data_IF_023576726754
#
_entry.id   IF_023576726754
#
_cell.length_a   1.000
_cell.length_b   1.000
_cell.length_c   1.000
_cell.angle_alpha   90.00
_cell.angle_beta   90.00
_cell.angle_gamma   90.00
#
_symmetry.space_group_name_H-M   'P 1'
#
loop_
_entity.id
_entity.type
_entity.pdbx_description
1 polymer ?
#
# COMPACT_ATOMS: atom_id res chain seq x y z
N UNK A 1 -34.96 2.68 0.85
CA UNK A 1 -33.83 1.84 1.08
C UNK A 1 -33.13 3.15 1.31
N UNK A 2 -32.29 3.67 2.53
CA UNK A 2 -31.22 4.22 2.57
C UNK A 2 -29.88 4.14 1.90
N UNK A 3 -29.21 5.06 1.40
CA UNK A 3 -27.91 5.01 0.63
C UNK A 3 -27.17 4.12 2.06
N UNK A 4 -27.41 3.97 3.07
CA UNK A 4 -26.54 3.42 3.94
C UNK A 4 -27.12 1.82 3.85
N UNK A 5 -28.63 1.92 4.15
CA UNK A 5 -29.00 0.64 3.62
C UNK A 5 -28.47 -0.39 2.49
N UNK A 6 -28.52 0.16 1.71
CA UNK A 6 -27.87 -0.25 -0.08
C UNK A 6 -26.17 -0.77 0.33
N UNK A 7 -25.43 -0.22 0.96
CA UNK A 7 -23.89 -0.23 1.04
C UNK A 7 -23.82 -1.19 2.49
N UNK A 8 -25.05 -1.38 3.19
CA UNK A 8 -25.13 -2.14 4.04
C UNK A 8 -25.51 -4.21 3.44
N UNK A 9 -26.25 -3.75 2.24
CA UNK A 9 -26.95 -4.64 1.81
C UNK A 9 -25.57 -5.37 0.86
N UNK A 10 -24.99 -3.95 0.21
CA UNK A 10 -23.44 -5.27 -0.73
C UNK A 10 -22.66 -5.96 -0.35
N UNK A 11 -22.16 -5.18 0.75
CA UNK A 11 -21.16 -6.05 1.86
C UNK A 11 -21.98 -6.94 2.62
N UNK A 12 -23.41 -7.35 3.06
CA UNK A 12 -23.72 -8.54 3.46
C UNK A 12 -23.65 -9.58 2.43
N UNK A 13 -23.92 -9.36 1.52
CA UNK A 13 -24.06 -10.30 0.16
C UNK A 13 -22.87 -10.77 -0.59
N UNK A 14 -21.61 -9.91 -0.22
CA UNK A 14 -20.49 -10.08 -0.28
C UNK A 14 -19.77 -10.89 0.63
N UNK A 15 -19.93 -10.75 1.83
CA UNK A 15 -19.42 -11.49 3.10
C UNK A 15 -20.56 -12.93 2.43
N UNK A 16 -21.37 -12.94 2.65
CA UNK A 16 -22.19 -14.36 2.21
C UNK A 16 -22.01 -15.23 1.02
N UNK A 17 -21.22 -14.40 0.25
CA UNK A 17 -21.21 -15.04 -1.59
C UNK A 17 -19.31 -15.96 -0.72
N UNK A 18 -18.67 -15.57 -0.04
CA UNK A 18 -17.07 -15.92 0.69
C UNK A 18 -17.06 -16.45 1.72
N UNK A 19 -17.65 -17.37 2.37
CA UNK A 19 -17.98 -17.99 3.46
C UNK A 19 -16.73 -17.92 4.61
N UNK A 20 -15.35 -18.10 3.85
CA UNK A 20 -14.24 -18.08 4.44
C UNK A 20 -13.11 -17.11 5.18
N UNK A 21 -14.39 -16.20 4.39
CA UNK A 21 -13.99 -14.35 4.83
C UNK A 21 -14.71 -14.01 6.30
N UNK A 22 -13.70 -14.08 7.05
CA UNK A 22 -14.50 -14.02 8.40
C UNK A 22 -15.40 -12.11 8.66
N UNK A 23 -14.64 -11.24 7.83
CA UNK A 23 -15.33 -9.98 7.89
C UNK A 23 -15.15 -9.28 6.50
N UNK A 24 -15.90 -8.05 6.45
CA UNK A 24 -15.34 -6.95 5.70
C UNK A 24 -16.15 -5.66 6.21
N UNK A 25 -15.04 -4.67 5.71
CA UNK A 25 -15.29 -3.17 5.82
C UNK A 25 -15.90 -2.62 4.03
N UNK A 26 -16.71 -1.38 4.43
CA UNK A 26 -16.91 -0.80 2.86
C UNK A 26 -16.69 0.94 3.55
N UNK A 27 -16.01 1.52 3.30
CA UNK A 27 -16.33 3.26 3.57
C UNK A 27 -16.80 3.86 1.77
N UNK A 28 -17.56 4.72 1.75
CA UNK A 28 -17.85 5.82 0.89
C UNK A 28 -17.32 7.40 1.05
N UNK A 29 -16.64 7.63 0.41
CA UNK A 29 -17.00 9.08 0.47
C UNK A 29 -16.50 10.14 -1.11
N UNK A 30 -18.27 10.54 -0.67
CA UNK A 30 -19.07 11.55 -2.06
C UNK A 30 -19.28 12.68 -1.86
N UNK A 31 -18.79 13.80 -1.02
CA UNK A 31 -19.19 14.44 -0.68
C UNK A 31 -19.68 15.86 -1.70
N UNK A 32 -19.95 15.39 -2.74
CA UNK A 32 -20.69 15.77 -3.67
C UNK A 32 -21.79 15.52 -3.36
N UNK A 33 -22.25 14.50 -3.36
CA UNK A 33 -23.29 13.75 -3.13
C UNK A 33 -24.15 13.49 -1.37
N UNK A 34 -23.37 13.87 -0.43
CA UNK A 34 -23.25 13.70 0.99
C UNK A 34 -23.44 12.91 1.85
N UNK A 35 -22.18 11.65 0.88
CA UNK A 35 -22.14 10.73 1.51
C UNK A 35 -20.52 10.26 1.70
N UNK A 36 -20.75 9.95 3.42
CA UNK A 36 -19.62 9.63 4.19
C UNK A 36 -19.95 8.32 4.94
N UNK A 37 -19.86 7.53 4.10
CA UNK A 37 -20.63 6.27 5.01
C UNK A 37 -19.76 5.50 5.08
N UNK A 38 -19.37 4.55 6.21
CA UNK A 38 -18.69 3.22 6.75
C UNK A 38 -19.81 1.82 7.11
N UNK A 39 -19.48 0.92 6.53
CA UNK A 39 -20.89 0.10 6.76
C UNK A 39 -19.18 -1.13 7.33
N UNK A 40 -20.15 -1.94 8.11
CA UNK A 40 -19.23 -3.75 8.19
C UNK A 40 -19.85 -4.74 8.26
N UNK A 41 -19.59 -5.97 7.74
CA UNK A 41 -20.39 -7.09 8.01
C UNK A 41 -19.37 -8.43 8.33
N UNK A 42 -19.71 -9.17 8.66
CA UNK A 42 -19.10 -10.41 9.60
C UNK A 42 -18.87 -10.38 10.71
N UNK A 43 -17.66 -10.90 11.07
CA UNK A 43 -17.32 -10.76 12.65
C UNK A 43 -15.73 -10.44 12.55
N UNK A 44 -15.61 -9.46 13.98
CA UNK A 44 -14.32 -9.04 14.32
C UNK A 44 -12.93 -9.55 14.44
N UNK A 45 -12.96 -11.02 14.69
CA UNK A 45 -12.01 -12.42 14.54
C UNK A 45 -12.68 -13.33 14.62
N UNK A 46 -12.38 -14.42 13.92
CA UNK A 46 -13.25 -16.09 14.01
C UNK A 46 -13.22 -16.14 15.35
N UNK A 47 -14.41 -16.48 15.50
CA UNK A 47 -15.16 -16.45 17.07
C UNK A 47 -15.52 -15.59 17.52
N UNK A 48 -15.06 -13.83 17.37
CA UNK A 48 -15.96 -12.87 18.06
C UNK A 48 -16.45 -12.33 17.90
N UNK A 49 -16.74 -11.35 17.91
CA UNK A 49 -18.29 -10.16 18.05
C UNK A 49 -18.01 -9.60 16.80
N UNK A 50 -19.04 -9.03 16.62
CA UNK A 50 -19.28 -7.91 14.75
C UNK A 50 -18.46 -7.55 14.66
N UNK A 51 -17.97 -7.51 13.56
CA UNK A 51 -16.83 -6.63 12.93
C UNK A 51 -17.62 -4.74 12.63
N UNK A 52 -17.16 -3.79 13.79
CA UNK A 52 -17.59 -2.79 13.89
C UNK A 52 -16.75 -1.60 12.64
N UNK A 53 -18.05 -0.70 12.10
CA UNK A 53 -17.35 0.43 11.16
C UNK A 53 -16.41 1.01 12.07
N UNK A 54 -15.60 1.36 11.54
CA UNK A 54 -14.37 2.14 11.98
C UNK A 54 -12.82 1.24 12.52
N UNK A 55 -13.32 0.11 12.51
CA UNK A 55 -12.69 -0.97 12.92
C UNK A 55 -10.68 -0.63 12.11
N UNK A 56 -9.26 -0.75 12.47
CA UNK A 56 -8.19 -0.54 12.48
C UNK A 56 -8.05 -1.69 11.99
N UNK A 57 -6.86 -1.81 11.03
CA UNK A 57 -6.18 -3.02 10.48
C UNK A 57 -5.11 -2.49 9.78
N UNK A 58 -3.90 -3.81 9.79
CA UNK A 58 -2.87 -3.50 8.92
C UNK A 58 -2.86 -2.60 7.24
N UNK A 59 -2.62 -2.16 7.10
CA UNK A 59 -2.95 -1.46 5.60
C UNK A 59 -1.93 -2.09 4.80
N UNK A 60 -0.80 -2.80 5.14
CA UNK A 60 0.09 -3.25 4.12
C UNK A 60 0.62 -2.46 2.68
N UNK A 61 0.69 -2.58 1.45
CA UNK A 61 1.36 -1.69 0.25
C UNK A 61 0.45 -0.80 0.41
N UNK A 62 -0.68 -0.58 0.54
CA UNK A 62 -1.48 0.87 0.86
C UNK A 62 -0.48 1.90 1.61
N UNK A 63 0.61 1.49 2.32
CA UNK A 63 1.62 2.49 2.99
C UNK A 63 2.08 3.33 1.85
N UNK A 64 2.62 2.38 0.47
CA UNK A 64 3.51 2.97 -0.18
C UNK A 64 3.22 4.50 -1.08
N UNK A 65 1.79 4.51 -1.19
CA UNK A 65 1.53 5.73 -1.60
C UNK A 65 1.62 7.25 -0.46
N UNK A 66 1.22 6.93 1.01
CA UNK A 66 2.17 7.63 1.85
C UNK A 66 3.63 7.72 1.64
N UNK A 67 4.31 7.33 1.30
CA UNK A 67 5.52 7.06 1.24
C UNK A 67 5.89 8.07 0.29
N UNK A 68 5.54 8.01 -0.96
CA UNK A 68 5.64 8.48 -2.66
C UNK A 68 5.15 9.84 -2.43
N UNK A 69 3.90 9.95 -1.28
CA UNK A 69 3.85 11.45 -0.93
C UNK A 69 4.54 12.13 -0.28
N UNK A 70 5.47 11.80 0.94
CA UNK A 70 6.00 12.46 1.59
C UNK A 70 7.55 12.69 1.09
N UNK A 71 7.83 11.58 0.22
CA UNK A 71 9.15 11.71 -0.53
C UNK A 71 9.02 12.70 -1.75
N UNK A 72 8.06 13.33 -2.23
CA UNK A 72 7.09 13.90 -3.02
C UNK A 72 7.25 15.57 -2.62
N UNK A 73 7.29 15.72 -1.39
CA UNK A 73 7.30 16.97 -0.47
C UNK A 73 8.45 17.00 -0.69
N UNK A 74 9.51 15.96 -0.60
CA UNK A 74 10.65 16.47 -0.03
C UNK A 74 11.06 16.83 -1.46
N UNK A 75 10.66 16.80 -2.30
CA UNK A 75 11.38 16.52 -3.93
C UNK A 75 10.99 18.09 -4.23
N UNK A 76 9.92 19.13 -3.81
CA UNK A 76 8.78 20.50 -3.82
C UNK A 76 9.60 20.85 -3.41
N UNK A 77 10.31 20.79 -1.45
CA UNK A 77 11.16 21.41 -0.81
C UNK A 77 12.43 21.58 -1.28
N UNK A 78 12.95 20.76 -2.50
CA UNK A 78 14.34 20.54 -3.04
C UNK A 78 15.21 20.24 -1.87
N UNK A 79 15.19 19.49 -1.31
CA UNK A 79 15.88 18.43 -0.08
C UNK A 79 16.06 17.16 -0.89
N UNK A 80 15.67 16.20 -1.68
CA UNK A 80 15.82 15.53 -2.84
C UNK A 80 16.10 15.64 -4.19
N UNK A 81 16.13 15.38 -4.92
CA UNK A 81 16.04 14.92 -6.43
C UNK A 81 15.55 13.46 -6.97
N UNK A 82 14.42 13.42 -7.98
CA UNK A 82 14.13 12.10 -8.37
C UNK A 82 14.76 11.65 -9.40
N UNK A 83 16.02 12.20 -9.21
CA UNK A 83 17.02 11.73 -10.41
C UNK A 83 18.38 11.70 -9.71
N UNK A 84 18.59 12.01 -8.09
CA UNK A 84 19.64 11.58 -7.70
C UNK A 84 19.61 10.14 -7.46
N UNK A 85 20.90 9.42 -7.19
CA UNK A 85 21.37 7.92 -7.18
C UNK A 85 21.03 7.44 -6.01
N UNK A 86 21.04 6.06 -5.85
CA UNK A 86 20.84 5.47 -4.89
C UNK A 86 21.97 5.44 -3.80
N UNK A 87 23.43 5.41 -4.40
CA UNK A 87 24.95 5.88 -4.33
C UNK A 87 24.82 6.90 -3.77
N UNK A 88 24.28 7.85 -3.92
CA UNK A 88 24.02 9.87 -3.15
C UNK A 88 23.55 9.62 -1.81
N UNK A 89 22.29 8.53 -2.02
CA UNK A 89 21.33 9.02 -1.52
C UNK A 89 21.69 8.58 0.18
N UNK A 90 21.97 6.59 0.09
CA UNK A 90 22.25 6.13 0.85
C UNK A 90 23.78 4.86 0.65
N UNK A 91 24.67 6.25 0.72
CA UNK A 91 25.87 5.76 1.09
C UNK A 91 26.15 5.51 2.25
N UNK A 92 27.36 4.54 2.06
CA UNK A 92 27.55 3.25 3.55
C UNK A 92 26.96 1.93 3.37
N UNK A 93 26.55 1.27 4.29
CA UNK A 93 25.77 0.03 4.34
C UNK A 93 25.36 -0.32 3.21
N UNK A 94 24.04 0.49 3.25
CA UNK A 94 22.97 -0.42 1.97
C UNK A 94 23.26 -0.18 0.68
N UNK A 95 24.45 0.89 0.27
CA UNK A 95 25.12 1.24 -1.27
C UNK A 95 26.27 -0.28 -1.42
N UNK A 96 26.85 -0.67 -0.66
CA UNK A 96 27.82 -1.51 -0.07
C UNK A 96 27.06 -3.09 -0.63
N UNK A 97 25.94 -3.17 0.25
CA UNK A 97 25.55 -4.03 0.39
C UNK A 97 24.38 -4.95 -1.18
N UNK A 98 24.15 -3.49 -1.81
CA UNK A 98 23.27 -3.72 -3.12
C UNK A 98 24.54 -3.79 -4.00
N UNK A 99 25.67 -3.67 -4.09
CA UNK A 99 26.70 -3.72 -4.98
C UNK A 99 27.08 -4.80 -4.87
N UNK A 100 27.14 -5.60 -3.93
CA UNK A 100 27.85 -6.48 -3.37
C UNK A 100 26.43 -7.96 -4.49
N UNK A 101 25.37 -7.34 -4.70
CA UNK A 101 23.88 -8.06 -5.17
C UNK A 101 24.05 -7.82 -6.62
N UNK A 102 25.07 -7.18 -6.76
CA UNK A 102 25.53 -6.73 -8.83
C UNK A 102 24.46 -5.49 -8.79
N UNK A 103 23.81 -4.82 -8.04
CA UNK A 103 23.18 -3.82 -8.69
C UNK A 103 23.74 -2.50 -8.91
N UNK A 104 23.27 -1.87 -9.69
CA UNK A 104 24.15 -0.62 -9.94
C UNK A 104 24.04 0.71 -9.42
N UNK A 105 24.14 1.22 -8.34
CA UNK A 105 23.45 1.57 -7.12
C UNK A 105 23.94 3.58 -8.05
N UNK A 106 24.62 3.65 -9.45
CA UNK A 106 25.67 4.64 -9.20
C UNK A 106 24.03 4.82 -10.34
N UNK A 107 23.13 4.43 -11.12
CA UNK A 107 22.39 4.75 -11.98
C UNK A 107 20.75 4.12 -11.62
N UNK A 108 21.02 3.44 -10.36
CA UNK A 108 19.26 3.77 -10.20
C UNK A 108 19.10 4.76 -9.18
N UNK A 109 17.79 5.44 -9.58
CA UNK A 109 17.20 7.15 -9.32
C UNK A 109 16.59 6.68 -8.38
N UNK A 110 16.01 7.67 -7.38
CA UNK A 110 14.82 7.48 -6.70
C UNK A 110 13.54 7.44 -7.55
N UNK A 111 13.34 8.23 -8.97
CA UNK A 111 12.59 7.73 -9.35
C UNK A 111 12.02 6.42 -9.53
N UNK A 112 13.21 5.65 -10.06
CA UNK A 112 13.05 4.08 -10.65
C UNK A 112 12.85 3.56 -9.02
N UNK A 113 13.29 3.48 -7.77
CA UNK A 113 12.58 3.05 -6.74
C UNK A 113 11.41 3.28 -6.50
N UNK A 114 10.53 4.73 -6.96
CA UNK A 114 8.89 4.97 -6.78
C UNK A 114 8.45 4.41 -7.64
N UNK A 115 8.95 3.86 -9.04
CA UNK A 115 8.07 3.42 -10.17
C UNK A 115 8.26 1.84 -10.16
N UNK A 116 8.86 1.10 -9.19
CA UNK A 116 9.32 -0.06 -9.40
C UNK A 116 10.10 -0.53 -10.56
N UNK A 117 11.15 0.34 -11.18
CA UNK A 117 11.74 0.31 -12.12
C UNK A 117 13.40 0.67 -11.86
N UNK A 118 13.39 0.15 -10.38
CA UNK A 118 14.84 -0.09 -10.37
C UNK A 118 15.43 -1.06 -10.54
N UNK A 119 15.08 -2.30 -10.85
CA UNK A 119 15.51 -3.74 -11.52
C UNK A 119 16.22 -4.31 -10.02
N UNK A 120 15.90 -3.64 -8.92
CA UNK A 120 16.21 -4.40 -7.63
C UNK A 120 15.05 -5.33 -7.72
N UNK A 121 15.67 -6.80 -6.85
CA UNK A 121 14.38 -7.92 -6.21
C UNK A 121 13.77 -7.88 -5.41
N UNK A 122 12.50 -8.44 -5.45
CA UNK A 122 11.83 -8.65 -4.06
C UNK A 122 12.10 -9.11 -2.94
N UNK A 123 12.15 -8.88 -1.90
CA UNK A 123 12.60 -9.58 -0.82
C UNK A 123 11.25 -10.68 -0.73
N UNK A 124 10.02 -10.01 -0.51
CA UNK A 124 8.43 -10.74 -0.40
C UNK A 124 8.58 -11.32 -1.77
N UNK A 125 9.09 -11.68 -2.87
CA UNK A 125 8.35 -12.03 -3.77
C UNK A 125 8.10 -13.49 -4.15
N UNK A 126 7.90 -14.50 -3.10
CA UNK A 126 7.71 -15.42 -2.92
C UNK A 126 5.97 -15.67 -2.33
N UNK A 127 5.60 -14.23 -1.83
CA UNK A 127 4.55 -13.83 -1.50
C UNK A 127 3.61 -13.36 -2.96
N UNK A 128 4.26 -13.60 -4.06
CA UNK A 128 3.68 -13.33 -5.56
C UNK A 128 3.73 -14.67 -6.07
N UNK A 129 3.72 -15.73 -5.83
CA UNK A 129 3.74 -17.16 -6.74
C UNK A 129 4.90 -17.41 -6.97
N UNK A 130 6.04 -16.70 -6.98
CA UNK A 130 7.84 -17.40 -6.52
C UNK A 130 7.87 -18.39 -5.72
N UNK A 131 7.75 -20.01 -6.10
CA UNK A 131 7.62 -20.84 -4.87
C UNK A 131 9.49 -21.15 -4.77
N UNK A 132 9.56 -20.66 -3.42
CA UNK A 132 11.22 -20.63 -2.58
C UNK A 132 10.65 -21.33 -1.59
N UNK A 133 11.11 -22.67 -1.65
CA UNK A 133 11.14 -23.44 -0.58
C UNK A 133 11.53 -22.97 0.49
N UNK A 134 11.96 -22.06 0.88
CA UNK A 134 12.54 -21.33 1.88
C UNK A 134 13.15 -19.71 1.74
N UNK A 135 11.37 -19.33 0.75
CA UNK A 135 11.49 -17.68 0.89
C UNK A 135 11.00 -16.96 2.05
N UNK A 136 11.21 -15.78 1.96
CA UNK A 136 10.85 -14.72 3.00
C UNK A 136 9.32 -14.75 4.18
N UNK A 137 8.09 -15.37 2.92
CA UNK A 137 6.97 -16.01 3.58
C UNK A 137 7.07 -16.72 4.80
N UNK A 138 7.89 -18.00 3.97
CA UNK A 138 8.09 -19.22 4.83
C UNK A 138 9.25 -19.35 6.13
N UNK A 139 9.91 -18.20 6.06
CA UNK A 139 10.81 -17.87 6.86
C UNK A 139 9.52 -17.13 8.28
N UNK A 140 8.96 -16.29 7.71
CA UNK A 140 7.74 -15.75 9.00
C UNK A 140 6.99 -16.72 9.42
N UNK A 141 6.49 -17.47 8.39
CA UNK A 141 5.51 -19.05 9.14
C UNK A 141 6.24 -19.56 10.11
N UNK A 142 7.52 -19.80 9.68
CA UNK A 142 8.06 -21.05 11.21
C UNK A 142 8.70 -20.10 12.02
N UNK A 143 8.98 -18.56 12.12
CA UNK A 143 8.60 -17.97 13.45
C UNK A 143 7.90 -16.21 13.04
N UNK A 144 6.59 -16.20 13.50
CA UNK A 144 6.05 -15.48 13.00
C UNK A 144 6.25 -13.77 14.26
N UNK A 145 7.33 -14.16 15.23
CA UNK A 145 7.24 -13.77 16.45
C UNK A 145 8.79 -12.64 16.21
N UNK A 146 9.68 -13.25 14.88
CA UNK A 146 10.80 -12.70 14.58
C UNK A 146 10.65 -10.96 14.44
N UNK A 147 11.74 -10.49 15.08
CA UNK A 147 11.70 -8.79 14.26
C UNK A 147 13.11 -8.38 14.17
N UNK A 148 12.18 -8.26 12.08
CA UNK A 148 13.05 -8.21 11.33
C UNK A 148 13.54 -6.81 11.33
N UNK A 149 14.77 -6.53 10.62
CA UNK A 149 15.25 -5.04 10.84
C UNK A 149 15.18 -5.06 8.88
N UNK A 150 15.14 -3.91 8.76
CA UNK A 150 15.46 -2.97 6.98
C UNK A 150 16.64 -3.65 6.91
N UNK A 151 17.88 -3.92 7.02
CA UNK A 151 19.18 -4.67 6.48
C UNK A 151 18.73 -5.90 6.58
N UNK A 152 18.92 -6.55 7.11
CA UNK A 152 17.77 -8.13 7.03
C UNK A 152 17.01 -8.21 5.54
N UNK A 153 16.10 -7.76 5.50
CA UNK A 153 15.25 -7.74 4.45
C UNK A 153 15.73 -7.32 3.21
N UNK A 154 16.49 -6.29 3.40
CA UNK A 154 17.65 -5.61 1.47
C UNK A 154 18.47 -7.09 1.74
N UNK A 155 19.13 -7.11 2.87
CA UNK A 155 20.35 -8.05 2.66
C UNK A 155 19.25 -9.72 1.87
N UNK A 156 18.39 -10.51 2.72
CA UNK A 156 17.84 -11.19 1.96
C UNK A 156 17.31 -11.04 0.02
N UNK A 157 17.16 -9.91 -0.11
CA UNK A 157 16.80 -9.66 -1.59
C UNK A 157 18.31 -9.85 -2.24
N UNK A 158 19.15 -8.98 -1.60
CA UNK A 158 20.69 -9.96 -2.08
C UNK A 158 21.13 -10.86 -1.93
N UNK A 159 21.06 -11.43 -0.75
CA UNK A 159 21.52 -12.99 -0.99
C UNK A 159 20.25 -14.28 -2.04
N UNK A 160 19.43 -14.03 -1.77
CA UNK A 160 18.47 -15.20 -2.65
C UNK A 160 17.34 -14.66 -3.91
N UNK A 161 17.82 -13.08 -4.43
CA UNK A 161 17.60 -12.59 -5.82
C UNK A 161 18.60 -11.98 -6.54
N UNK A 162 18.35 -11.59 -7.86
CA UNK A 162 18.97 -11.21 -8.86
C UNK A 162 18.43 -10.00 -9.33
N UNK A 163 19.12 -9.12 -9.94
CA UNK A 163 18.35 -7.70 -10.47
C UNK A 163 17.18 -8.16 -11.92
N UNK A 164 16.60 -7.74 -11.54
CA UNK A 164 15.08 -7.91 -12.79
C UNK A 164 15.89 -7.62 -14.09
N UNK A 165 16.36 -6.50 -14.11
CA UNK A 165 17.28 -5.71 -14.92
C UNK A 165 17.98 -4.65 -14.78
N UNK A 166 18.44 -3.97 -15.56
CA UNK A 166 18.80 -2.55 -15.82
C UNK A 166 17.84 -1.82 -15.58
N UNK A 167 18.38 -0.69 -14.42
CA UNK A 167 17.42 0.49 -13.95
C UNK A 167 16.95 0.88 -15.33
N UNK A 168 15.12 1.37 -15.02
CA UNK A 168 14.22 2.09 -16.30
C UNK A 168 13.90 1.36 -17.31
N UNK A 169 14.53 -0.42 -17.29
CA UNK A 169 14.27 -1.47 -18.86
C UNK A 169 12.86 -1.98 -18.32
N UNK A 170 12.71 -2.52 -16.88
CA UNK A 170 11.98 -3.33 -16.68
C UNK A 170 10.92 -2.53 -15.42
N UNK A 171 9.67 -3.08 -15.37
CA UNK A 171 8.85 -2.99 -14.04
C UNK A 171 8.74 -4.26 -13.40
N UNK A 172 9.43 -4.28 -12.04
CA UNK A 172 9.12 -5.13 -11.15
C UNK A 172 8.75 -4.60 -9.91
N UNK A 173 7.79 -5.26 -9.36
CA UNK A 173 7.30 -4.55 -8.46
C UNK A 173 8.25 -4.85 -7.11
N UNK A 174 8.60 -4.41 -5.91
CA UNK A 174 9.84 -4.47 -5.09
C UNK A 174 9.34 -3.39 -3.56
N UNK A 175 9.37 -4.20 -2.68
CA UNK A 175 8.86 -4.00 -1.55
C UNK A 175 10.30 -3.84 -0.82
N UNK A 176 11.70 -4.25 -1.25
CA UNK A 176 13.04 -3.93 -1.02
C UNK A 176 13.02 -2.24 -1.54
N UNK A 177 13.15 -2.06 -2.48
CA UNK A 177 12.75 -0.95 -3.49
C UNK A 177 12.22 0.42 -2.57
N UNK A 178 10.87 -0.26 -1.72
CA UNK A 178 9.76 0.63 -1.04
C UNK A 178 10.97 0.86 0.66
N UNK A 179 11.31 -0.02 1.36
CA UNK A 179 12.25 -0.28 1.97
C UNK A 179 13.63 1.02 2.39
N UNK A 180 14.06 0.87 1.20
CA UNK A 180 15.35 1.94 0.52
C UNK A 180 14.49 3.36 0.50
N UNK A 181 14.01 3.39 0.17
CA UNK A 181 12.83 4.83 0.04
C UNK A 181 12.52 5.30 1.42
N UNK A 182 11.62 4.17 2.22
CA UNK A 182 11.52 4.47 3.71
C UNK A 182 13.02 5.26 4.35
N UNK A 183 14.51 4.52 4.22
CA UNK A 183 15.63 4.68 5.06
C UNK A 183 16.03 6.14 4.23
N UNK A 184 15.73 6.75 2.90
CA UNK A 184 15.68 7.42 2.41
C UNK A 184 15.52 8.81 3.20
N UNK A 185 13.56 8.66 3.24
CA UNK A 185 13.12 10.12 4.05
C UNK A 185 13.59 10.19 5.53
N UNK A 186 13.94 8.91 5.91
CA UNK A 186 14.49 9.14 7.88
C UNK A 186 15.73 9.53 7.74
N UNK A 187 16.76 9.62 6.90
CA UNK A 187 17.80 10.17 6.40
C UNK A 187 18.07 11.45 6.06
N UNK A 188 16.81 12.03 5.08
CA UNK A 188 16.54 13.18 5.06
C UNK A 188 16.21 14.02 5.81
N UNK A 189 15.15 13.56 6.66
CA UNK A 189 14.20 14.21 7.59
C UNK A 189 14.79 14.11 9.22
N UNK A 190 15.68 12.78 9.57
CA UNK A 190 16.34 12.95 10.87
C UNK A 190 15.16 12.60 11.51
N UNK A 191 13.55 12.33 11.37
CA UNK A 191 12.88 11.17 11.38
C UNK A 191 12.24 9.99 11.68
N UNK A 192 11.35 9.04 12.39
CA UNK A 192 11.05 7.79 12.13
C UNK A 192 9.94 8.17 10.85
N UNK A 193 10.38 6.76 9.80
CA UNK A 193 9.42 6.60 8.48
C UNK A 193 8.26 7.31 9.22
N UNK A 194 7.73 7.06 10.08
CA UNK A 194 6.00 7.64 10.65
C UNK A 194 6.39 8.68 11.07
N UNK A 195 6.51 9.76 11.67
CA UNK A 195 6.97 10.96 11.89
C UNK A 195 7.22 11.66 10.77
N UNK A 196 8.06 11.22 9.49
CA UNK A 196 8.15 12.04 8.34
C UNK A 196 6.69 12.36 7.60
N UNK A 197 6.36 10.80 7.18
CA UNK A 197 5.00 10.75 6.64
C UNK A 197 3.90 12.03 7.00
N UNK A 198 3.27 11.53 8.77
CA UNK A 198 2.52 12.29 9.16
C UNK A 198 2.70 13.85 9.17
N UNK A 199 4.39 14.20 8.77
CA UNK A 199 4.32 15.88 8.99
C UNK A 199 4.74 16.18 7.76
N UNK A 200 4.83 15.67 6.64
CA UNK A 200 4.63 16.10 5.21
C UNK A 200 3.58 15.60 4.15
N UNK A 201 2.61 14.68 5.18
CA UNK A 201 1.41 14.61 4.43
C UNK A 201 0.78 15.72 5.04
N UNK A 202 0.93 16.29 5.79
CA UNK A 202 -0.46 16.83 6.90
C UNK A 202 -1.16 16.38 7.59
N UNK A 203 -1.09 15.01 8.51
CA UNK A 203 -1.98 14.17 8.87
C UNK A 203 -3.13 15.06 9.75
N UNK A 204 -2.52 16.42 10.32
CA UNK A 204 -3.42 17.28 11.16
C UNK A 204 -4.93 17.78 10.24
N UNK A 205 -4.34 18.66 9.22
CA UNK A 205 -4.86 19.12 8.17
C UNK A 205 -6.09 18.44 7.24
N UNK A 206 -5.58 17.67 7.32
CA UNK A 206 -6.61 16.01 6.65
C UNK A 206 -7.67 15.29 7.61
N UNK A 207 -7.45 15.98 9.17
CA UNK A 207 -8.19 15.34 9.88
C UNK A 207 -7.67 13.36 10.05
N UNK A 208 -6.44 12.77 9.75
CA UNK A 208 -5.89 11.64 9.84
C UNK A 208 -5.67 11.73 11.33
N UNK A 209 -6.45 10.39 11.80
CA UNK A 209 -6.05 10.52 13.76
C UNK A 209 -5.79 9.06 14.04
N UNK A 210 -5.77 8.01 13.49
CA UNK A 210 -5.65 6.45 13.42
C UNK A 210 -4.82 5.60 12.45
N UNK A 211 -3.90 6.26 12.20
CA UNK A 211 -3.09 6.45 10.95
C UNK A 211 -1.57 6.28 11.76
N UNK A 212 -1.13 5.57 11.94
CA UNK A 212 0.46 5.33 12.67
C UNK A 212 1.40 3.92 12.25
N UNK A 213 2.72 4.59 12.04
CA UNK A 213 3.66 3.03 11.78
C UNK A 213 3.41 2.56 12.60
N UNK A 214 3.25 1.19 12.58
CA UNK A 214 3.09 0.13 14.47
C UNK A 214 4.57 -0.42 15.07
N UNK A 215 4.37 -0.04 16.04
CA UNK A 215 5.86 -0.50 16.72
C UNK A 215 6.67 0.42 17.18
N UNK A 216 6.62 1.56 16.11
CA UNK A 216 7.40 2.36 15.91
C UNK A 216 7.24 4.15 16.56
N UNK A 217 5.97 4.24 16.05
CA UNK A 217 5.38 5.48 16.98
C UNK A 217 4.54 4.92 18.05
N UNK A 218 3.99 5.46 19.37
CA UNK A 218 3.13 5.52 20.17
C UNK A 218 1.53 5.47 19.39
N UNK A 219 1.00 4.60 19.66
CA UNK A 219 -0.50 4.10 19.62
C UNK A 219 -0.95 5.59 20.04
N UNK A 220 -1.90 6.24 18.95
CA UNK A 220 -2.99 7.68 19.06
C UNK A 220 -4.05 6.66 20.62
N UNK A 221 -4.57 8.23 20.80
CA UNK A 221 -5.39 7.15 22.28
C UNK A 221 -6.39 7.18 21.16
N UNK A 222 -7.44 6.04 22.35
CA UNK A 222 -8.92 5.78 22.12
C UNK A 222 -8.95 5.06 20.93
N UNK A 223 -7.74 3.90 20.27
CA UNK A 223 -8.11 2.96 19.15
C UNK A 223 -9.29 2.52 19.03
N UNK A 224 -9.99 2.77 17.78
CA UNK A 224 -11.11 1.39 17.27
C UNK A 224 -10.57 -0.33 17.28
N UNK A 225 -11.80 -1.23 17.62
CA UNK A 225 -11.28 -2.35 17.50
C UNK A 225 -10.40 -2.36 16.30
N UNK A 226 -9.37 -3.99 16.31
CA UNK A 226 -8.67 -4.28 15.77
C UNK A 226 -9.82 -5.13 14.66
N UNK A 227 -9.47 -4.95 13.64
CA UNK A 227 -10.51 -6.20 12.59
C UNK A 227 -8.79 -7.08 12.41
N UNK A 228 -9.27 -8.29 13.08
CA UNK A 228 -7.62 -9.80 12.60
C UNK A 228 -7.81 -9.69 10.98
N UNK A 229 -6.58 -9.91 10.52
CA UNK A 229 -6.55 -10.37 9.17
C UNK A 229 -5.46 -11.41 9.17
N UNK A 230 -6.11 -12.51 8.19
CA UNK A 230 -5.59 -13.66 8.02
C UNK A 230 -4.51 -14.00 6.82
N UNK A 231 -3.87 -14.79 6.87
CA UNK A 231 -2.78 -15.34 5.62
C UNK A 231 -3.20 -17.07 6.21
N UNK A 232 -3.93 -17.84 5.27
CA UNK A 232 -4.61 -19.24 5.68
C UNK A 232 -5.17 -19.60 7.23
N UNK A 233 -4.85 -19.88 7.68
CA UNK A 233 -5.48 -20.16 9.70
C UNK A 233 -4.41 -19.29 10.33
N UNK A 234 -3.71 -18.42 9.24
CA UNK A 234 -2.90 -17.66 10.76
C UNK A 234 -3.36 -16.02 10.94
N UNK A 235 -3.62 -16.04 11.88
CA UNK A 235 -4.05 -14.45 12.72
C UNK A 235 -2.66 -13.75 12.11
N UNK A 236 -2.85 -12.63 11.66
CA UNK A 236 -1.53 -11.43 11.56
C UNK A 236 -1.04 -10.90 12.32
N UNK A 237 -2.16 -10.92 13.43
CA UNK A 237 -1.67 -10.18 14.85
C UNK A 237 -1.07 -10.57 15.50
N UNK A 238 -0.46 -11.92 15.17
CA UNK A 238 0.65 -12.74 16.44
C UNK A 238 2.25 -12.46 15.21
N UNK A 239 1.96 -11.99 14.31
CA UNK A 239 3.18 -12.01 13.20
C UNK A 239 3.77 -10.16 14.05
N UNK A 240 5.14 -10.29 14.79
CA UNK A 240 5.84 -9.19 14.41
C UNK A 240 5.70 -8.07 13.53
N UNK A 241 5.55 -6.63 13.39
CA UNK A 241 4.80 -5.16 12.59
C UNK A 241 6.05 -5.43 11.69
N UNK A 242 7.73 -5.95 11.46
CA UNK A 242 8.48 -5.47 11.32
C UNK A 242 8.85 -6.31 9.99
N UNK A 243 7.93 -7.44 9.69
CA UNK A 243 7.19 -8.10 8.78
C UNK A 243 7.39 -7.07 7.25
N UNK A 244 6.57 -6.11 7.75
CA UNK A 244 6.03 -5.47 6.49
C UNK A 244 6.71 -3.54 6.77
N UNK A 245 7.14 -3.88 7.80
CA UNK A 245 7.59 -2.16 8.55
C UNK A 245 8.15 -0.60 7.79
N UNK A 246 8.99 -1.39 7.13
CA UNK A 246 10.15 -0.20 6.96
C UNK A 246 9.75 0.79 5.41
N UNK A 247 8.46 0.71 4.84
CA UNK A 247 8.06 1.95 3.78
C UNK A 247 7.11 0.56 2.41
N UNK A 248 7.47 -0.55 2.33
CA UNK A 248 6.36 -1.40 1.77
C UNK A 248 5.11 -1.71 2.44
N UNK A 249 5.30 -1.57 3.59
CA UNK A 249 3.84 -1.27 4.43
C UNK A 249 4.34 -0.61 6.06
N UNK A 250 3.75 -1.57 7.14
CA UNK A 250 4.28 -1.17 8.56
C UNK A 250 2.84 0.25 9.02
N UNK A 251 1.81 0.70 8.26
CA UNK A 251 0.96 1.55 8.71
C UNK A 251 -0.20 0.92 9.06
N UNK A 252 -0.79 1.21 10.99
CA UNK A 252 -1.73 0.62 10.57
C UNK A 252 -2.64 1.56 10.34
N UNK A 253 -3.82 1.72 9.77
CA UNK A 253 -5.30 2.69 9.63
C UNK A 253 -6.63 2.59 9.63
N UNK A 254 -7.21 3.09 9.55
CA UNK A 254 -8.64 2.76 8.96
C UNK A 254 -9.32 3.47 7.63
N UNK A 255 -10.53 2.54 7.33
CA UNK A 255 -11.17 2.90 6.01
C UNK A 255 -11.29 4.52 6.21
N UNK A 256 -11.72 5.13 7.32
CA UNK A 256 -11.93 6.58 6.79
C UNK A 256 -11.20 7.56 6.76
N UNK A 257 -9.58 7.06 7.63
CA UNK A 257 -8.62 8.10 7.06
C UNK A 257 -7.80 7.52 6.07
N UNK A 258 -7.73 6.53 5.33
CA UNK A 258 -7.32 6.19 4.11
C UNK A 258 -8.15 6.91 3.03
N UNK A 259 -9.58 6.83 3.54
CA UNK A 259 -10.34 7.67 2.23
C UNK A 259 -10.18 8.92 2.40
N UNK A 260 -10.18 9.84 3.73
CA UNK A 260 -9.35 11.42 3.72
C UNK A 260 -8.29 11.33 2.84
N UNK A 261 -7.15 10.53 3.20
CA UNK A 261 -5.46 10.51 2.50
C UNK A 261 -5.69 10.48 0.77
N UNK A 262 -6.47 9.78 0.45
CA UNK A 262 -6.43 9.63 -1.00
C UNK A 262 -7.38 10.74 -1.86
N UNK A 263 -8.61 11.01 -1.18
CA UNK A 263 -9.29 11.58 -1.53
C UNK A 263 -8.48 13.16 -1.99
N UNK A 264 -7.75 13.55 -0.63
CA UNK A 264 -7.41 14.63 -0.61
C UNK A 264 -5.64 15.09 -1.48
N UNK A 265 -5.04 13.29 -1.84
CA UNK A 265 -4.25 13.32 -2.50
C UNK A 265 -4.64 13.27 -3.90
N UNK A 266 -5.71 12.77 -4.64
CA UNK A 266 -5.73 12.79 -5.69
C UNK A 266 -6.45 14.21 -6.37
N UNK A 267 -7.13 14.75 -5.78
CA UNK A 267 -8.05 16.26 -5.51
C UNK A 267 -6.92 17.31 -5.69
N UNK A 268 -5.50 16.66 -5.02
CA UNK A 268 -4.53 18.26 -5.78
C UNK A 268 -4.40 18.70 -4.29
N UNK A 269 -4.55 17.90 -3.26
CA UNK A 269 -4.76 18.53 -2.19
C UNK A 269 -3.56 18.74 -0.92
N UNK A 270 -3.15 17.73 -1.33
CA UNK A 270 -2.09 18.02 -0.49
C UNK A 270 -0.19 18.42 -1.11
N UNK A 271 -0.41 18.22 -2.35
CA UNK A 271 0.96 19.00 -3.13
C UNK A 271 1.06 20.46 -3.05
N UNK A 272 2.22 21.39 -3.36
CA UNK A 272 2.00 22.60 -3.00
C UNK A 272 2.35 23.11 -4.76
N UNK A 273 2.70 22.50 -5.54
CA UNK A 273 2.36 22.02 -7.27
C UNK A 273 1.46 21.30 -8.14
N UNK A 274 0.77 21.68 -9.02
CA UNK A 274 0.18 20.88 -9.60
C UNK A 274 0.99 19.92 -10.34
N UNK A 275 1.97 19.99 -10.82
CA UNK A 275 3.19 18.75 -11.73
C UNK A 275 3.20 18.22 -10.65
N UNK A 276 3.53 18.19 -9.47
CA UNK A 276 4.04 17.00 -8.73
C UNK A 276 2.85 16.19 -8.54
N UNK A 277 1.52 16.07 -8.55
CA UNK A 277 0.26 15.38 -8.81
C UNK A 277 0.69 14.78 -10.25
N UNK A 278 0.87 15.30 -11.12
CA UNK A 278 1.39 15.13 -12.61
C UNK A 278 2.33 14.13 -12.65
N UNK A 279 3.26 14.71 -11.77
CA UNK A 279 4.36 13.66 -12.21
C UNK A 279 4.05 12.09 -11.28
N UNK A 280 3.35 12.14 -10.33
CA UNK A 280 3.12 11.53 -9.44
C UNK A 280 2.44 9.95 -10.01
N UNK A 281 1.35 10.65 -11.39
CA UNK A 281 0.35 9.40 -11.53
C UNK A 281 0.67 9.69 -12.74
N UNK A 282 1.99 9.90 -13.52
CA UNK A 282 2.59 9.50 -15.10
C UNK A 282 2.50 8.11 -15.28
N UNK A 283 2.06 7.85 -16.17
CA UNK A 283 1.76 5.91 -16.18
C UNK A 283 3.01 5.59 -16.64
N UNK A 284 3.55 4.63 -16.41
CA UNK A 284 4.86 3.56 -17.09
C UNK A 284 3.86 2.60 -18.17
N UNK A 285 4.42 3.15 -19.57
CA UNK A 285 3.77 2.31 -20.81
C UNK A 285 4.96 1.38 -21.45
N UNK A 286 3.94 0.43 -21.39
CA UNK A 286 4.88 -0.76 -22.66
C UNK A 286 6.57 -1.32 -22.23
N UNK A 287 6.82 -1.45 -20.48
CA UNK A 287 7.34 -1.82 -19.81
C UNK A 287 7.27 -3.24 -19.48
N UNK A 288 8.03 -4.27 -20.04
CA UNK A 288 8.08 -5.51 -19.71
C UNK A 288 7.75 -5.64 -18.15
N UNK A 289 7.31 -6.79 -17.55
CA UNK A 289 6.75 -7.11 -16.57
C UNK A 289 8.15 -7.92 -15.83
N UNK A 290 9.16 -7.80 -14.78
CA UNK A 290 9.59 -9.07 -14.51
C UNK A 290 9.55 -9.93 -13.65
N UNK A 291 8.05 -10.43 -13.62
CA UNK A 291 7.06 -11.30 -12.69
C UNK A 291 6.15 -11.40 -13.65
N UNK A 292 5.38 -12.63 -13.83
CA UNK A 292 4.48 -12.69 -14.83
C UNK A 292 4.37 -13.94 -16.58
N UNK A 293 3.85 -13.68 -16.99
CA UNK A 293 3.92 -13.82 -18.38
C UNK A 293 4.77 -13.18 -19.27
N UNK A 294 5.83 -13.91 -20.00
CA UNK A 294 7.48 -13.08 -20.51
C UNK A 294 6.38 -12.30 -21.46
N UNK A 295 5.10 -12.04 -21.84
CA UNK A 295 4.69 -10.92 -23.05
C UNK A 295 4.11 -9.92 -22.25
N UNK A 296 3.67 -9.92 -21.10
CA UNK A 296 2.96 -9.17 -20.50
C UNK A 296 3.69 -7.97 -20.04
N UNK A 297 3.46 -6.36 -20.46
CA UNK A 297 3.67 -5.20 -20.59
C UNK A 297 2.82 -4.52 -19.18
N UNK A 298 3.48 -3.46 -18.54
CA UNK A 298 2.87 -2.14 -17.61
C UNK A 298 2.16 -1.37 -18.35
N UNK A 299 1.14 -0.82 -17.85
CA UNK A 299 0.07 0.24 -18.89
C UNK A 299 -0.48 0.68 -17.56
N UNK A 300 -0.01 0.70 -16.43
CA UNK A 300 -1.07 1.13 -15.26
C UNK A 300 -0.39 1.90 -13.96
N UNK A 301 1.01 1.08 -13.97
CA UNK A 301 1.65 1.23 -13.21
C UNK A 301 2.29 2.91 -13.04
N UNK A 302 2.31 3.63 -11.79
CA UNK A 302 2.88 4.70 -11.62
C UNK A 302 3.53 5.06 -10.23
N UNK A 303 3.93 6.69 -9.83
CA UNK A 303 4.91 6.44 -8.16
C UNK A 303 4.33 5.82 -7.52
N UNK A 304 3.82 4.42 -6.97
CA UNK A 304 3.33 4.00 -5.98
C UNK A 304 2.03 4.17 -6.11
N UNK A 305 1.61 4.14 -7.00
CA UNK A 305 0.30 4.17 -7.50
C UNK A 305 -0.27 3.60 -8.70
N UNK A 306 -1.48 2.93 -8.88
CA UNK A 306 -2.17 1.86 -9.67
C UNK A 306 -3.29 2.81 -10.74
N UNK A 307 -3.28 2.22 -11.81
CA UNK A 307 -4.41 2.78 -12.55
C UNK A 307 -5.62 1.92 -12.85
N UNK A 308 -7.01 2.14 -12.53
CA UNK A 308 -7.68 1.44 -12.87
C UNK A 308 -9.10 2.02 -13.62
N UNK A 309 -9.56 1.21 -14.19
CA UNK A 309 -10.80 1.26 -15.27
C UNK A 309 -12.06 0.76 -14.62
N UNK A 310 -12.90 1.31 -13.92
CA UNK A 310 -14.21 0.83 -13.67
C UNK A 310 -15.13 1.22 -13.91
N UNK A 311 -16.80 0.69 -14.61
CA UNK A 311 -17.47 1.76 -14.88
C UNK A 311 -17.17 2.37 -15.86
N UNK A 312 -16.31 2.43 -16.94
CA UNK A 312 -16.04 3.92 -17.52
C UNK A 312 -15.18 5.00 -17.47
N UNK A 313 -14.77 5.17 -15.98
CA UNK A 313 -14.12 6.00 -15.28
C UNK A 313 -12.77 5.73 -14.92
N UNK A 314 -11.90 6.12 -14.84
CA UNK A 314 -10.68 5.80 -14.04
C UNK A 314 -10.08 6.21 -12.92
N UNK A 315 -9.87 5.36 -12.09
CA UNK A 315 -9.62 5.39 -10.62
C UNK A 315 -7.92 5.32 -10.40
N UNK A 316 -7.16 6.29 -9.59
CA UNK A 316 -5.74 6.15 -9.11
C UNK A 316 -5.98 5.13 -7.45
N UNK A 317 -5.38 4.57 -7.19
CA UNK A 317 -5.24 4.03 -5.63
C UNK A 317 -4.34 3.08 -5.90
N UNK A 318 -3.95 2.23 -4.43
CA UNK A 318 -3.41 1.08 -4.10
C UNK A 318 -4.32 -0.64 -3.18
N UNK A 319 -3.82 -1.95 -4.16
CA UNK A 319 -3.91 -2.56 -2.90
C UNK A 319 -3.40 -3.02 -2.15
N UNK A 320 -3.67 -3.49 -0.66
CA UNK A 320 -2.40 -3.88 0.30
C UNK A 320 -2.66 -5.82 0.36
N UNK A 321 -2.21 -6.21 0.84
CA UNK A 321 -1.52 -7.80 0.48
C UNK A 321 -2.66 -8.76 1.68
N UNK A 322 -2.69 -7.74 2.90
CA UNK A 322 -3.74 -8.20 4.03
C UNK A 322 -5.07 -7.92 3.95
N UNK A 323 -5.27 -7.19 2.33
CA UNK A 323 -6.65 -7.17 1.92
C UNK A 323 -6.90 -5.99 1.75
N UNK A 324 -6.74 -4.87 1.71
CA UNK A 324 -6.69 -3.76 1.93
C UNK A 324 -7.08 -3.40 0.32
N UNK A 325 -7.97 -2.37 -0.67
CA UNK A 325 -8.46 -1.51 -1.38
C UNK A 325 -8.55 -0.30 -1.45
N UNK A 326 -7.93 0.74 -1.44
CA UNK A 326 -8.32 2.02 -1.69
C UNK A 326 -7.70 2.99 -2.91
N UNK A 327 -9.19 3.18 -3.59
CA UNK A 327 -9.24 4.07 -4.96
C UNK A 327 -10.37 5.13 -5.01
N UNK A 328 -9.44 5.98 -5.38
CA UNK A 328 -10.72 7.10 -5.90
C UNK A 328 -10.42 7.86 -7.36
N UNK A 329 -11.92 8.20 -7.44
CA UNK A 329 -12.05 8.67 -8.98
C UNK A 329 -12.27 10.05 -8.73
N UNK A 330 -11.03 10.67 -9.18
CA UNK A 330 -10.70 11.85 -8.98
C UNK A 330 -12.13 13.09 -9.97
N UNK A 331 -11.99 12.44 -11.07
CA UNK A 331 -13.24 13.09 -12.13
C UNK A 331 -15.30 13.44 -11.43
N UNK A 332 -15.08 12.47 -10.61
CA UNK A 332 -16.11 12.06 -10.27
C UNK A 332 -16.43 12.74 -8.15
N UNK A 333 -14.77 12.84 -7.96
CA UNK A 333 -14.90 13.55 -6.51
C UNK A 333 -15.51 12.09 -5.49
N UNK A 334 -15.27 10.88 -6.12
CA UNK A 334 -15.74 9.46 -5.39
C UNK A 334 -14.26 8.79 -4.95
N UNK A 335 -13.96 8.65 -3.23
CA UNK A 335 -13.13 7.45 -3.01
C UNK A 335 -13.86 6.27 -2.31
N UNK A 336 -13.56 5.24 -2.65
CA UNK A 336 -14.33 3.73 -1.84
C UNK A 336 -12.83 2.81 -1.27
N UNK A 337 -12.82 3.02 -0.19
CA UNK A 337 -12.16 1.70 0.35
C UNK A 337 -12.82 0.86 1.30
N UNK A 338 -11.79 -0.51 1.01
CA UNK A 338 -12.48 -1.60 1.18
C UNK A 338 -11.47 -2.50 2.49
N UNK A 339 -11.58 -3.17 2.98
CA UNK A 339 -11.08 -4.09 3.50
C UNK A 339 -11.51 -5.38 4.07
N UNK A 340 -10.61 -6.83 3.42
CA UNK A 340 -11.32 -8.46 3.65
C UNK A 340 -10.61 -8.48 4.81
N UNK A 341 -10.68 -9.46 5.33
CA UNK A 341 -9.85 -10.33 6.43
C UNK A 341 -8.69 -11.53 6.11
N UNK A 342 -8.80 -11.41 4.91
CA UNK A 342 -7.83 -12.87 4.24
C UNK A 342 -6.97 -12.25 3.17
N UNK A 343 -5.99 -12.35 3.21
CA UNK A 343 -5.12 -12.33 2.16
C UNK A 343 -5.13 -13.60 1.04
N UNK A 344 -4.98 -14.98 1.12
CA UNK A 344 -5.31 -15.91 0.16
C UNK A 344 -6.99 -16.28 -0.19
N UNK A 345 -7.30 -15.13 -1.12
CA UNK A 345 -8.74 -14.68 -0.95
C UNK A 345 -8.76 -16.56 -2.58
N UNK A 346 -10.14 -16.88 -2.79
CA UNK A 346 -10.04 -18.08 -3.60
C UNK A 346 -10.32 -17.50 -4.99
N UNK A 347 -9.34 -18.68 -6.11
CA UNK A 347 -10.01 -17.90 -7.48
C UNK A 347 -11.50 -17.44 -7.61
N UNK A 348 -10.94 -16.68 -8.85
CA UNK A 348 -12.40 -15.50 -9.07
C UNK A 348 -12.89 -14.44 -7.62
N UNK A 349 -12.44 -14.55 -7.22
CA UNK A 349 -12.36 -12.94 -5.85
C UNK A 349 -11.69 -11.92 -7.00
N UNK A 350 -12.77 -10.82 -7.13
CA UNK A 350 -11.62 -9.50 -7.24
C UNK A 350 -11.95 -8.94 -6.46
N UNK A 351 -10.82 -7.55 -5.87
CA UNK A 351 -10.50 -6.76 -4.84
C UNK A 351 -11.32 -5.74 -5.61
N UNK A 352 -11.80 -5.15 -6.62
CA UNK A 352 -12.17 -4.10 -7.35
C UNK A 352 -13.68 -4.26 -7.20
N UNK A 353 -14.24 -5.74 -7.31
CA UNK A 353 -15.47 -5.63 -7.49
C UNK A 353 -16.52 -4.76 -6.75
N UNK A 354 -16.42 -5.12 -5.27
CA UNK A 354 -17.14 -3.59 -4.23
C UNK A 354 -17.08 -2.79 -5.17
N UNK A 355 -15.85 -2.09 -5.32
CA UNK A 355 -15.53 -0.77 -5.56
C UNK A 355 -16.60 -0.33 -6.71
N UNK A 356 -16.58 -1.41 -7.61
CA UNK A 356 -17.71 -1.37 -8.48
C UNK A 356 -19.07 -0.99 -8.41
N UNK A 357 -19.38 -2.32 -7.44
CA UNK A 357 -20.71 -2.42 -6.93
C UNK A 357 -21.02 -1.46 -6.33
N UNK A 358 -20.48 -0.88 -5.21
CA UNK A 358 -20.85 1.04 -4.62
C UNK A 358 -20.80 1.68 -5.58
N UNK A 359 -19.65 1.67 -6.40
CA UNK A 359 -20.46 3.17 -7.00
C UNK A 359 -21.12 3.07 -7.87
N UNK A 360 -21.64 1.81 -8.36
CA UNK A 360 -23.19 1.96 -9.17
C UNK A 360 -23.90 2.47 -8.46
N UNK A 361 -24.01 1.51 -7.02
CA UNK A 361 -25.10 2.44 -5.97
C UNK A 361 -25.18 3.92 -6.02
N UNK A 362 -24.13 4.35 -5.45
CA UNK A 362 -24.36 5.50 -5.83
C UNK A 362 -24.90 6.49 -7.33
N UNK A 363 -24.43 5.88 -8.13
CA UNK A 363 -24.99 6.35 -9.77
C UNK A 363 -26.63 6.48 -9.34
N UNK A 364 -27.22 5.46 -8.67
CA UNK A 364 -28.27 5.71 -8.52
C UNK A 364 -29.20 6.45 -7.52
N UNK A 365 -28.40 7.39 -6.96
CA UNK A 365 -29.09 8.71 -6.49
C UNK A 365 -29.27 9.87 -7.24
#
# INVERSE_FOLDING_TARGET
>A
MSVEDRFQALIDADVAAWPDMPGRLLHVLAPGLDVDIEVAAGVQEVGGGPLQPGSRFRIASVTKPFVATATLRLVEQGRVSLDQTVAELLAGPYDELLRSGGYETDAITLRHLLTHTSGIYDFAADAYGQELTDGFTAQVAKDPGHRWTRFEQIRWAVEYGKPYGPPGTVFGYSDTGACLVGEILERVTGQSLGAAIRELVDYERLGIRTTWQETIEDEPPDLPPLSHQYERDLDIAVMDASVDLYGGGGLMSTCGDLARFFRALLRDEIFERPETLATMTDTLDGLPRAMGTSDETVSNAAMYLFRAEVADVTWWGHDGYWGTTAYTCPTRDVTIVTSHQRSDMPEGFKRMALVADAFVALEGL
#
